data_IF_195273582712
#
_entry.id   IF_195273582712
#
_cell.length_a   1.000
_cell.length_b   1.000
_cell.length_c   1.000
_cell.angle_alpha   90.00
_cell.angle_beta   90.00
_cell.angle_gamma   90.00
#
_symmetry.space_group_name_H-M   'P 1'
#
loop_
_entity.id
_entity.type
_entity.pdbx_description
1 polymer ?
#
# COMPACT_ATOMS: atom_id res chain seq x y z
N UNK A 1 3.80 -18.01 1.88
CA UNK A 1 3.77 -19.29 0.18
C UNK A 1 2.98 -17.87 -0.68
N UNK A 2 1.58 -17.58 0.00
CA UNK A 2 1.07 -16.40 -1.14
C UNK A 2 1.37 -15.13 -1.65
N UNK A 3 2.33 -14.71 -1.19
CA UNK A 3 3.04 -13.33 -1.31
C UNK A 3 4.39 -13.74 -2.37
N UNK A 4 4.71 -14.98 -1.95
CA UNK A 4 5.92 -15.11 -3.01
C UNK A 4 5.21 -15.55 -3.96
N UNK A 5 4.30 -16.15 -4.64
CA UNK A 5 3.45 -16.80 -5.47
C UNK A 5 2.90 -15.49 -6.19
N UNK A 6 2.10 -14.88 -5.53
CA UNK A 6 2.21 -13.54 -6.47
C UNK A 6 3.21 -12.79 -6.62
N UNK A 7 4.09 -12.41 -6.16
CA UNK A 7 5.17 -11.63 -6.91
C UNK A 7 5.76 -12.35 -7.87
N UNK A 8 6.03 -13.68 -7.49
CA UNK A 8 6.48 -14.70 -8.98
C UNK A 8 5.29 -14.52 -9.95
N UNK A 9 4.55 -14.58 -9.84
CA UNK A 9 3.27 -14.29 -11.05
C UNK A 9 3.12 -13.07 -11.76
N UNK A 10 3.16 -11.93 -10.91
CA UNK A 10 3.64 -10.63 -11.43
C UNK A 10 4.87 -10.54 -12.26
N UNK A 11 6.02 -10.82 -11.41
CA UNK A 11 7.51 -10.99 -12.37
C UNK A 11 7.10 -11.78 -13.79
N UNK A 12 6.88 -13.01 -13.88
CA UNK A 12 6.17 -13.77 -14.75
C UNK A 12 5.65 -13.01 -15.72
N UNK A 13 4.42 -12.06 -15.63
CA UNK A 13 3.39 -11.22 -16.48
C UNK A 13 4.57 -10.33 -16.92
N UNK A 14 5.15 -9.83 -16.53
CA UNK A 14 6.06 -8.62 -16.95
C UNK A 14 7.06 -9.16 -18.06
N UNK A 15 7.89 -10.27 -17.70
CA UNK A 15 8.90 -10.86 -18.97
C UNK A 15 7.90 -11.09 -19.99
N UNK A 16 6.88 -11.18 -20.11
CA UNK A 16 5.60 -11.78 -21.13
C UNK A 16 5.48 -10.50 -21.74
N UNK A 17 5.57 -9.60 -20.97
CA UNK A 17 4.73 -8.06 -21.82
C UNK A 17 3.52 -8.01 -21.58
N UNK A 18 3.21 -8.99 -20.64
CA UNK A 18 1.15 -8.52 -20.79
C UNK A 18 1.44 -7.03 -20.03
N UNK A 19 2.16 -6.94 -19.00
CA UNK A 19 2.07 -6.04 -17.95
C UNK A 19 3.49 -5.30 -17.87
N UNK A 20 2.79 -3.64 -18.23
CA UNK A 20 4.22 -2.62 -18.24
C UNK A 20 3.92 -2.02 -16.64
N UNK A 21 4.83 -2.78 -15.72
CA UNK A 21 4.79 -2.84 -14.29
C UNK A 21 6.82 -2.15 -13.85
N UNK A 22 7.07 -1.04 -13.41
CA UNK A 22 7.88 -0.59 -12.83
C UNK A 22 8.67 -1.70 -11.93
N UNK A 23 9.96 -1.82 -11.29
CA UNK A 23 10.46 -2.11 -10.43
C UNK A 23 10.21 -1.88 -8.95
N UNK A 24 10.19 -0.74 -9.27
CA UNK A 24 9.50 0.39 -7.73
C UNK A 24 7.82 -0.05 -7.92
N UNK A 25 7.06 -0.38 -8.55
CA UNK A 25 6.46 -0.82 -8.28
C UNK A 25 6.01 -1.66 -7.79
N UNK A 26 6.57 -2.80 -8.16
CA UNK A 26 6.84 -4.51 -7.33
C UNK A 26 7.54 -4.06 -5.88
N UNK A 27 8.80 -3.20 -5.86
CA UNK A 27 8.58 -3.77 -4.28
C UNK A 27 7.60 -2.72 -3.58
N UNK A 28 6.99 -1.80 -4.12
CA UNK A 28 5.69 -1.33 -3.30
C UNK A 28 4.88 -2.31 -2.23
N UNK A 29 4.51 -3.12 -3.40
CA UNK A 29 3.28 -4.23 -3.28
C UNK A 29 3.71 -5.22 -2.55
N UNK A 30 5.38 -5.69 -2.52
CA UNK A 30 5.92 -6.18 -1.74
C UNK A 30 6.13 -5.64 -0.22
N UNK A 31 6.48 -4.37 -0.05
CA UNK A 31 5.99 -3.99 0.91
C UNK A 31 5.26 -3.77 1.80
N UNK A 32 3.99 -3.28 0.70
CA UNK A 32 2.41 -3.48 1.41
C UNK A 32 2.23 -4.62 1.99
N UNK A 33 2.28 -6.06 1.38
CA UNK A 33 2.12 -7.55 1.78
C UNK A 33 2.61 -7.94 3.01
N UNK A 34 3.88 -7.25 2.94
CA UNK A 34 4.64 -8.13 4.25
C UNK A 34 4.23 -7.05 5.26
N UNK A 35 4.18 -5.35 5.14
CA UNK A 35 4.05 -4.79 6.48
C UNK A 35 2.65 -5.40 6.83
N UNK A 36 1.66 -5.09 6.18
CA UNK A 36 0.05 -5.68 6.23
C UNK A 36 0.40 -6.92 7.89
N UNK A 37 1.21 -8.26 6.62
CA UNK A 37 1.27 -9.28 7.78
C UNK A 37 1.77 -9.25 8.90
N UNK A 38 3.06 -8.42 9.59
CA UNK A 38 3.80 -7.72 10.46
C UNK A 38 3.15 -7.34 11.35
N UNK A 39 1.92 -5.88 10.72
CA UNK A 39 0.64 -5.60 11.71
C UNK A 39 -0.01 -6.94 12.24
N UNK A 40 -0.91 -6.86 10.87
CA UNK A 40 -1.86 -8.62 11.72
C UNK A 40 -1.09 -9.18 12.66
N UNK A 41 -0.18 -9.88 12.48
CA UNK A 41 0.78 -11.01 12.98
C UNK A 41 0.54 -10.62 14.70
N UNK A 42 1.51 -8.86 14.97
CA UNK A 42 1.71 -8.66 16.18
C UNK A 42 0.97 -7.96 16.82
N UNK A 43 -0.12 -7.19 16.42
CA UNK A 43 -1.02 -6.33 17.12
C UNK A 43 -1.71 -7.73 17.94
N UNK A 44 -1.80 -6.88 19.25
CA UNK A 44 -2.03 -7.19 20.32
C UNK A 44 -0.62 -7.77 21.32
N UNK A 45 0.59 -8.22 20.93
CA UNK A 45 1.34 -9.18 21.03
C UNK A 45 2.23 -8.17 22.12
N UNK A 46 2.25 -6.84 21.70
CA UNK A 46 3.31 -5.84 22.86
C UNK A 46 4.61 -6.19 22.31
N UNK A 47 4.86 -6.02 21.20
CA UNK A 47 5.94 -6.04 20.18
C UNK A 47 5.68 -5.21 19.36
N UNK A 48 6.09 -3.91 19.99
CA UNK A 48 6.07 -2.35 19.36
C UNK A 48 6.93 -1.74 18.44
N UNK A 49 8.09 -2.28 18.63
CA UNK A 49 9.34 -2.75 17.66
C UNK A 49 8.80 -3.03 16.29
N UNK A 50 8.12 -4.12 16.36
CA UNK A 50 8.11 -4.77 15.14
C UNK A 50 6.43 -4.45 14.55
N UNK A 51 5.88 -3.99 15.16
CA UNK A 51 4.23 -3.61 15.29
C UNK A 51 4.49 -1.75 14.45
N UNK A 52 5.42 -0.74 14.94
CA UNK A 52 6.30 -0.05 14.25
C UNK A 52 6.59 -0.11 12.69
N UNK A 53 7.51 -0.65 12.86
CA UNK A 53 8.37 -1.19 11.86
C UNK A 53 7.16 -1.65 9.96
N UNK A 54 6.82 -2.65 10.77
CA UNK A 54 5.86 -3.39 10.38
C UNK A 54 4.33 -2.39 9.28
N UNK A 55 3.77 -1.25 10.23
CA UNK A 55 2.45 -0.19 9.71
C UNK A 55 4.04 0.75 8.73
N UNK A 56 5.16 0.50 9.02
CA UNK A 56 6.07 2.01 8.44
C UNK A 56 6.20 1.28 7.03
N UNK A 57 6.32 0.01 7.04
CA UNK A 57 6.88 -0.54 5.93
C UNK A 57 5.74 -0.70 4.85
N UNK A 58 4.36 -0.79 5.30
CA UNK A 58 3.23 -0.73 4.88
C UNK A 58 2.52 0.33 4.16
N UNK A 59 2.75 1.31 5.00
CA UNK A 59 2.62 2.85 4.65
C UNK A 59 3.67 3.35 3.39
N UNK A 60 5.10 2.72 3.60
CA UNK A 60 6.21 2.97 2.49
C UNK A 60 5.68 2.18 1.46
N UNK A 61 5.12 1.08 1.28
CA UNK A 61 4.91 0.88 0.18
C UNK A 61 3.78 1.17 -0.40
N UNK A 62 2.66 2.00 0.04
CA UNK A 62 1.10 2.45 -0.26
C UNK A 62 2.00 3.81 -0.98
N UNK A 63 3.27 4.26 -0.40
CA UNK A 63 3.39 5.61 -1.10
C UNK A 63 4.41 5.29 -2.68
N UNK A 64 4.88 4.39 -2.46
CA UNK A 64 5.51 3.81 -3.50
C UNK A 64 4.29 3.51 -4.71
N UNK A 65 3.77 2.82 -4.35
CA UNK A 65 2.34 2.10 -5.02
C UNK A 65 1.79 3.36 -5.91
N UNK A 66 1.37 4.38 -4.96
CA UNK A 66 0.80 5.80 -5.20
C UNK A 66 1.75 6.40 -5.95
N UNK A 67 3.37 6.87 -5.86
CA UNK A 67 3.95 7.89 -6.38
C UNK A 67 3.91 7.47 -8.08
N UNK A 68 3.73 5.63 -8.33
CA UNK A 68 4.33 5.24 -9.30
C UNK A 68 3.02 5.21 -10.55
N UNK A 69 1.91 5.66 -9.85
CA UNK A 69 0.53 5.41 -10.33
C UNK A 69 -0.38 6.41 -10.34
N UNK A 70 -0.19 7.31 -9.58
CA UNK A 70 -0.62 8.70 -9.82
C UNK A 70 0.25 9.72 -10.36
N UNK A 71 -0.47 11.09 -11.25
CA UNK A 71 0.08 12.20 -11.40
C UNK A 71 0.36 12.67 -10.12
N UNK A 72 1.48 12.98 -9.81
CA UNK A 72 1.53 14.71 -9.11
C UNK A 72 2.32 15.68 -9.71
N UNK A 73 1.72 16.70 -9.23
CA UNK A 73 2.48 18.37 -9.80
C UNK A 73 3.96 18.18 -9.59
N UNK A 74 4.10 17.93 -7.90
CA UNK A 74 5.11 18.30 -7.92
C UNK A 74 5.57 16.64 -7.07
N UNK A 75 6.17 15.55 -7.10
CA UNK A 75 6.66 14.43 -6.74
C UNK A 75 7.55 14.50 -5.54
N UNK A 76 8.24 15.87 -5.11
CA UNK A 76 9.50 16.12 -4.27
C UNK A 76 8.32 16.81 -3.13
N UNK A 77 7.21 17.47 -3.44
CA UNK A 77 6.90 17.86 -2.48
C UNK A 77 5.76 17.30 -1.40
N UNK A 78 5.43 15.94 -2.07
CA UNK A 78 4.75 14.77 -1.64
C UNK A 78 5.68 14.07 -0.35
N UNK A 79 6.83 14.24 -0.58
CA UNK A 79 7.79 13.14 0.37
C UNK A 79 8.05 13.53 1.44
N UNK A 80 8.03 14.93 1.93
CA UNK A 80 8.52 15.21 3.31
C UNK A 80 6.75 15.20 4.10
N UNK A 81 5.38 15.22 3.96
CA UNK A 81 4.54 15.46 4.54
C UNK A 81 3.83 13.37 4.16
N UNK A 82 4.41 12.72 3.46
CA UNK A 82 4.78 11.08 3.30
C UNK A 82 5.17 11.09 4.69
N UNK A 83 6.31 11.09 4.61
CA UNK A 83 7.16 10.50 6.02
C UNK A 83 6.68 11.51 7.28
N UNK A 84 6.51 12.47 7.35
CA UNK A 84 5.47 12.98 9.08
C UNK A 84 4.16 12.20 8.73
N UNK A 85 3.28 11.76 7.80
CA UNK A 85 2.30 10.96 7.89
C UNK A 85 2.38 9.27 8.58
N UNK A 86 3.47 9.02 7.58
CA UNK A 86 4.19 7.26 8.12
C UNK A 86 4.58 7.40 9.37
N UNK A 87 5.35 8.23 9.71
CA UNK A 87 5.54 8.04 11.00
C UNK A 87 4.73 8.34 12.70
N UNK A 88 3.72 9.15 12.00
CA UNK A 88 2.75 9.68 12.70
C UNK A 88 1.64 8.69 12.73
N UNK A 89 1.32 7.96 11.93
CA UNK A 89 0.01 6.68 11.63
C UNK A 89 0.80 5.78 12.10
N UNK A 90 2.54 5.58 12.22
CA UNK A 90 2.95 4.47 13.00
C UNK A 90 2.85 4.40 14.79
N UNK A 91 2.73 5.63 15.41
CA UNK A 91 2.96 6.02 17.07
C UNK A 91 1.88 6.19 17.14
N UNK A 92 0.44 5.72 16.21
CA UNK A 92 -0.61 6.11 15.75
C UNK A 92 -1.42 4.06 16.39
N UNK A 93 -0.61 3.18 15.68
CA UNK A 93 -0.64 2.30 15.70
C UNK A 93 -0.09 1.17 16.95
N UNK A 94 0.64 1.96 17.64
CA UNK A 94 1.26 1.92 18.78
C UNK A 94 0.48 2.55 19.79
N UNK A 95 -0.38 3.39 19.83
CA UNK A 95 -1.21 3.38 21.04
C UNK A 95 -2.49 2.51 20.69
N UNK A 96 -3.00 2.38 19.44
CA UNK A 96 -3.84 1.08 19.69
C UNK A 96 -3.76 -0.05 20.03
N UNK A 97 -2.33 -0.38 19.59
CA UNK A 97 -1.59 -2.16 20.54
C UNK A 97 -1.57 -1.44 21.69
N UNK A 98 -1.65 -0.60 22.94
CA UNK A 98 -1.18 -0.12 23.99
C UNK A 98 -2.07 0.82 24.14
N UNK A 99 -3.18 1.40 24.35
CA UNK A 99 -3.98 2.79 25.15
C UNK A 99 -3.41 2.99 26.22
N UNK A 100 -2.71 2.46 27.04
CA UNK A 100 -1.86 2.73 28.52
C UNK A 100 -0.97 3.77 28.28
N UNK A 101 -0.53 3.87 26.91
CA UNK A 101 0.64 4.69 26.75
C UNK A 101 0.13 6.07 25.80
N UNK A 102 0.02 7.06 26.10
CA UNK A 102 -0.60 8.58 25.71
C UNK A 102 0.08 9.05 25.41
N UNK A 103 1.14 8.69 25.59
CA UNK A 103 2.69 9.94 24.55
C UNK A 103 2.74 9.24 23.57
N UNK A 104 2.42 7.83 23.35
CA UNK A 104 1.93 7.55 21.34
C UNK A 104 1.02 8.66 20.68
N UNK A 105 -0.02 8.48 21.01
CA UNK A 105 -1.48 9.52 20.84
C UNK A 105 -0.50 11.11 20.71
N UNK A 106 0.12 11.82 21.59
CA UNK A 106 -0.14 13.04 21.90
C UNK A 106 1.51 13.21 20.57
N UNK A 107 1.76 12.09 19.99
CA UNK A 107 3.56 12.29 18.81
C UNK A 107 2.36 12.21 17.75
N UNK A 108 1.58 10.85 17.36
CA UNK A 108 1.02 10.81 16.44
C UNK A 108 0.09 11.68 16.03
N UNK A 109 -0.69 12.71 16.89
CA UNK A 109 -1.44 13.55 16.51
C UNK A 109 -0.73 15.20 16.42
N UNK A 110 0.23 15.45 16.81
CA UNK A 110 1.27 16.54 16.06
C UNK A 110 1.71 16.08 14.95
N UNK A 111 2.17 14.84 14.89
CA UNK A 111 3.14 14.66 13.25
C UNK A 111 2.08 14.79 12.37
N UNK A 112 0.51 13.96 12.53
CA UNK A 112 -0.39 14.00 11.69
C UNK A 112 -0.92 15.53 11.13
N UNK A 113 -0.92 16.26 12.03
CA UNK A 113 -1.64 17.24 11.80
C UNK A 113 -0.72 18.07 11.33
N UNK A 114 0.83 17.72 11.50
CA UNK A 114 2.02 18.40 10.84
C UNK A 114 2.19 18.41 9.29
N UNK A 115 2.08 16.62 9.06
CA UNK A 115 1.84 16.64 7.73
C UNK A 115 0.34 16.82 6.60
N UNK A 116 -0.69 17.25 7.08
CA UNK A 116 -1.85 17.68 6.66
C UNK A 116 -1.53 19.48 6.56
N UNK A 117 -0.98 19.88 7.97
CA UNK A 117 -0.44 21.32 7.23
C UNK A 117 0.55 21.66 6.37
N UNK A 118 1.27 20.98 6.36
CA UNK A 118 2.34 20.85 5.39
C UNK A 118 1.92 20.82 3.60
N UNK A 119 1.00 19.52 3.64
CA UNK A 119 0.23 19.45 2.37
C UNK A 119 -0.53 20.15 2.02
N UNK A 120 -1.42 20.74 2.73
CA UNK A 120 -2.54 21.89 2.54
C UNK A 120 -1.32 23.25 2.09
N UNK A 121 -0.66 23.22 2.27
CA UNK A 121 0.47 24.83 2.26
C UNK A 121 1.03 24.73 0.99
N UNK A 122 1.53 23.08 0.45
CA UNK A 122 2.32 23.03 -0.43
C UNK A 122 1.48 22.81 -2.11
N UNK A 123 0.01 22.91 -1.87
CA UNK A 123 -1.33 22.91 -2.81
C UNK A 123 -1.29 21.64 -4.02
N UNK A 124 -0.81 20.51 -3.96
CA UNK A 124 -0.51 19.82 -4.62
C UNK A 124 -1.35 18.75 -5.52
N UNK A 125 -2.64 18.68 -5.07
CA UNK A 125 -3.62 17.53 -5.40
C UNK A 125 -4.95 18.05 -5.96
N UNK A 126 -5.42 18.32 -7.17
CA UNK A 126 -6.77 18.33 -7.71
C UNK A 126 -7.66 17.52 -7.91
N UNK A 127 -8.64 17.16 -7.53
CA UNK A 127 -9.39 16.40 -7.94
C UNK A 127 -9.93 15.51 -8.92
N UNK A 128 -9.78 16.70 -10.11
CA UNK A 128 -9.67 16.01 -11.85
C UNK A 128 -8.01 15.48 -11.80
N UNK A 129 -7.49 15.33 -11.62
CA UNK A 129 -5.84 14.71 -11.39
C UNK A 129 -6.34 13.30 -10.87
N UNK A 130 -6.66 12.92 -9.54
CA UNK A 130 -7.32 11.86 -8.84
C UNK A 130 -8.04 11.38 -9.82
N UNK A 131 -8.74 11.47 -10.30
CA UNK A 131 -10.49 10.91 -11.07
C UNK A 131 -9.25 10.58 -12.09
N UNK A 132 -8.69 10.94 -12.68
CA UNK A 132 -7.93 10.76 -13.97
C UNK A 132 -6.88 9.47 -13.96
N UNK A 133 -6.18 9.60 -12.82
CA UNK A 133 -5.36 8.44 -12.09
C UNK A 133 -5.94 7.00 -11.97
N UNK A 134 -6.88 7.00 -11.20
CA UNK A 134 -8.00 6.40 -10.78
C UNK A 134 -8.34 5.06 -12.59
N UNK A 135 -8.89 6.11 -12.88
CA UNK A 135 -9.33 5.52 -14.09
C UNK A 135 -8.44 4.81 -15.25
N UNK A 136 -6.87 5.64 -15.63
CA UNK A 136 -5.83 5.00 -16.14
C UNK A 136 -5.39 3.76 -14.94
N UNK A 137 -5.46 3.30 -13.84
CA UNK A 137 -5.08 2.45 -12.84
C UNK A 137 -6.27 1.35 -13.19
N UNK A 138 -7.49 1.61 -13.61
CA UNK A 138 -8.39 1.01 -13.49
C UNK A 138 -8.33 -0.23 -15.32
N UNK A 139 -8.31 0.94 -15.95
CA UNK A 139 -7.75 0.61 -17.58
C UNK A 139 -6.21 -0.70 -17.19
N UNK A 140 -5.19 0.11 -16.83
CA UNK A 140 -3.96 -0.47 -16.49
C UNK A 140 -4.02 -2.53 -16.21
N UNK A 141 -4.92 -2.27 -14.89
CA UNK A 141 -5.11 -3.62 -14.56
C UNK A 141 -6.75 -4.39 -14.39
N UNK A 142 -6.95 -3.90 -15.63
CA UNK A 142 -8.20 -4.43 -16.32
C UNK A 142 -7.84 -6.37 -16.74
N UNK A 143 -6.79 -6.17 -17.27
CA UNK A 143 -6.74 -7.74 -17.67
C UNK A 143 -6.65 -8.48 -17.41
N UNK A 144 -6.05 -8.29 -15.54
CA UNK A 144 -5.31 -9.20 -14.78
C UNK A 144 -6.60 -9.66 -13.79
N UNK A 145 -7.59 -8.70 -13.98
CA UNK A 145 -8.74 -9.43 -13.20
C UNK A 145 -9.72 -10.16 -14.20
N UNK A 146 -9.67 -10.15 -15.41
CA UNK A 146 -9.86 -10.75 -16.57
C UNK A 146 -9.64 -12.17 -16.53
N UNK A 147 -8.04 -12.39 -16.47
CA UNK A 147 -7.43 -13.82 -16.77
C UNK A 147 -7.85 -14.35 -15.36
N UNK A 148 -7.55 -13.51 -14.23
CA UNK A 148 -7.99 -14.25 -12.75
C UNK A 148 -9.37 -14.84 -12.53
N UNK A 149 -10.00 -14.07 -13.12
CA UNK A 149 -11.78 -14.25 -12.83
C UNK A 149 -11.92 -15.36 -14.01
N UNK A 150 -11.44 -15.47 -15.03
CA UNK A 150 -11.24 -16.98 -16.17
C UNK A 150 -10.65 -17.84 -15.18
N UNK A 151 -9.44 -18.20 -14.78
CA UNK A 151 -9.15 -19.26 -14.22
C UNK A 151 -9.88 -19.65 -12.84
N UNK A 152 -10.68 -18.99 -12.14
CA UNK A 152 -11.41 -19.28 -11.02
C UNK A 152 -12.68 -20.12 -11.99
N UNK A 153 -13.50 -19.57 -12.63
CA UNK A 153 -14.87 -20.28 -13.77
C UNK A 153 -13.98 -21.59 -14.11
N UNK A 154 -12.76 -21.72 -14.38
CA UNK A 154 -12.17 -23.20 -15.29
C UNK A 154 -11.95 -23.80 -14.29
N UNK A 155 -11.58 -23.47 -13.13
CA UNK A 155 -11.51 -24.13 -11.79
C UNK A 155 -12.44 -24.84 -10.93
N UNK A 156 -13.48 -23.47 -11.14
CA UNK A 156 -15.01 -24.52 -10.35
C UNK A 156 -15.51 -25.31 -11.42
N UNK A 157 -15.41 -25.50 -12.69
CA UNK A 157 -16.09 -26.03 -13.52
C UNK A 157 -15.55 -27.45 -13.77
N UNK A 158 -14.46 -27.09 -13.21
CA UNK A 158 -13.99 -28.93 -13.40
C UNK A 158 -13.79 -29.45 -12.33
N UNK A 159 -13.88 -28.93 -10.98
CA UNK A 159 -14.37 -29.06 -9.69
C UNK A 159 -15.65 -29.60 -9.28
N UNK A 160 -16.62 -29.43 -10.52
CA UNK A 160 -18.07 -30.03 -10.70
C UNK A 160 -18.41 -30.65 -11.80
N UNK A 161 -17.23 -31.49 -12.47
CA UNK A 161 -17.46 -32.84 -13.35
C UNK A 161 -16.62 -33.67 -12.56
N UNK A 162 -15.91 -33.55 -11.75
CA UNK A 162 -15.43 -34.55 -11.05
C UNK A 162 -16.16 -35.28 -9.80
N UNK A 163 -17.36 -35.16 -9.24
CA UNK A 163 -18.25 -35.18 -8.65
C UNK A 163 -19.59 -35.64 -9.31
#
# INVERSE_FOLDING_TARGET
MYLLIFLALSVALKLLGIINVESTELLGYAMIFYGINLVYTFFGKHRHGILFTGTALFLIGLLLFITNNFEFINERAIIFPSILLIVGISFLMLFFDDTARKNFLLISVTLILSAVTVTVLIGSITVTLFINSITKIIVKYWPVALITIGLIIILHRDNKKSS
#
